data_IF_626154605487
#
_entry.id   IF_626154605487
#
_cell.length_a   1.000
_cell.length_b   1.000
_cell.length_c   1.000
_cell.angle_alpha   90.00
_cell.angle_beta   90.00
_cell.angle_gamma   90.00
#
_symmetry.space_group_name_H-M   'P 1'
#
loop_
_entity.id
_entity.type
_entity.pdbx_description
1 polymer ?
#
# COMPACT_ATOMS: atom_id res chain seq x y z
N UNK A 1 -1.67 28.38 -30.86
CA UNK A 1 -0.56 28.01 -29.37
C UNK A 1 0.54 28.04 -29.37
N UNK A 2 1.39 28.51 -28.82
CA UNK A 2 2.97 27.93 -28.58
C UNK A 2 3.19 26.72 -28.24
N UNK A 3 3.55 25.66 -28.68
CA UNK A 3 4.12 24.15 -27.41
C UNK A 3 5.63 24.55 -27.14
N UNK A 4 5.87 24.52 -26.40
CA UNK A 4 6.94 24.17 -25.08
C UNK A 4 7.66 23.24 -24.90
N UNK A 5 8.36 22.80 -25.88
CA UNK A 5 9.20 21.46 -25.20
C UNK A 5 9.76 21.47 -23.58
N UNK A 6 9.27 20.17 -22.88
CA UNK A 6 10.22 20.12 -21.37
C UNK A 6 11.51 19.87 -21.63
N UNK A 7 12.31 20.66 -21.04
CA UNK A 7 13.92 20.61 -20.97
C UNK A 7 14.27 19.07 -19.53
N UNK A 8 15.56 18.54 -19.73
CA UNK A 8 15.69 17.76 -18.74
C UNK A 8 15.68 18.15 -17.29
N UNK A 9 15.58 19.46 -17.04
CA UNK A 9 15.84 20.23 -16.41
C UNK A 9 13.78 20.56 -15.52
N UNK A 10 13.41 20.61 -16.43
CA UNK A 10 11.88 20.80 -16.20
C UNK A 10 11.17 19.63 -15.29
N UNK A 11 11.86 18.60 -15.64
CA UNK A 11 10.94 17.11 -15.41
C UNK A 11 12.09 16.47 -13.92
N UNK A 12 11.17 16.53 -13.17
CA UNK A 12 12.00 15.98 -11.79
C UNK A 12 10.92 15.38 -11.58
N UNK A 13 11.45 13.73 -11.02
CA UNK A 13 10.97 12.52 -10.87
C UNK A 13 11.28 12.28 -9.22
N UNK A 14 10.69 11.99 -8.76
CA UNK A 14 10.59 11.91 -7.10
C UNK A 14 9.83 10.73 -6.44
N UNK A 15 10.39 10.14 -5.74
CA UNK A 15 9.09 9.47 -5.15
C UNK A 15 9.10 10.30 -3.64
N UNK A 16 7.82 9.98 -2.97
CA UNK A 16 7.48 10.17 -1.91
C UNK A 16 7.33 8.89 -1.29
N UNK A 17 8.04 8.67 -0.04
CA UNK A 17 8.13 8.04 1.12
C UNK A 17 6.98 8.26 2.17
N UNK A 18 5.55 7.41 2.61
CA UNK A 18 4.81 7.59 3.50
C UNK A 18 5.15 5.98 4.04
N UNK A 19 4.97 6.66 5.67
CA UNK A 19 5.63 5.82 6.68
C UNK A 19 4.42 5.23 7.33
N UNK A 20 3.03 4.49 7.27
CA UNK A 20 1.93 4.14 7.98
C UNK A 20 2.22 3.44 9.03
N UNK A 21 1.59 3.82 10.48
CA UNK A 21 1.89 3.32 11.69
C UNK A 21 1.16 1.90 12.06
N UNK A 22 1.40 0.74 12.18
CA UNK A 22 0.45 -0.06 12.37
C UNK A 22 0.80 -1.24 13.71
N UNK A 23 -0.26 -1.48 13.97
CA UNK A 23 -0.15 -2.07 15.51
C UNK A 23 -1.33 -2.93 15.54
N UNK A 24 -1.11 -4.11 16.08
CA UNK A 24 -1.66 -5.03 16.19
C UNK A 24 -1.22 -5.99 17.36
N UNK A 25 -2.48 -6.19 18.39
CA UNK A 25 -2.75 -6.85 19.57
C UNK A 25 -3.54 -7.92 19.55
N UNK A 26 -2.61 -9.15 19.75
CA UNK A 26 -3.00 -10.46 20.46
C UNK A 26 -3.39 -10.64 21.70
N UNK A 27 -4.51 -11.06 21.86
CA UNK A 27 -4.86 -11.61 23.46
C UNK A 27 -6.05 -12.59 23.69
N UNK A 28 -5.96 -13.47 24.65
CA UNK A 28 -6.86 -14.31 24.76
C UNK A 28 -7.31 -15.31 23.33
N UNK A 29 -6.11 -15.37 22.21
CA UNK A 29 -6.88 -16.00 21.02
C UNK A 29 -7.22 -15.23 19.88
N UNK A 30 -7.63 -13.84 20.51
CA UNK A 30 -7.84 -12.59 19.62
C UNK A 30 -7.33 -11.99 19.18
N UNK A 31 -6.94 -11.70 17.61
CA UNK A 31 -6.57 -10.35 17.11
C UNK A 31 -7.09 -9.21 17.25
N UNK A 32 -6.70 -7.85 17.28
CA UNK A 32 -7.22 -6.52 17.29
C UNK A 32 -6.26 -5.79 16.30
N UNK A 33 -6.60 -4.80 15.53
CA UNK A 33 -5.81 -4.19 14.82
C UNK A 33 -5.96 -2.74 15.17
N UNK A 34 -4.84 -1.99 15.17
CA UNK A 34 -5.02 -0.15 15.76
C UNK A 34 -6.01 -0.15 16.77
N UNK A 35 -5.92 -1.22 17.99
CA UNK A 35 -7.11 -0.87 18.87
C UNK A 35 -8.67 -1.43 18.40
N UNK A 36 -8.82 -1.08 17.43
CA UNK A 36 -9.91 -1.03 17.05
C UNK A 36 -10.97 -2.54 17.73
N UNK A 37 -11.97 -1.51 18.16
CA UNK A 37 -13.37 -3.08 19.11
C UNK A 37 -13.89 -3.40 18.20
N UNK A 38 -14.42 -4.53 17.82
CA UNK A 38 -15.71 -5.23 17.01
C UNK A 38 -16.55 -4.74 17.13
N UNK A 39 -17.62 -3.93 16.35
CA UNK A 39 -19.01 -3.66 15.90
C UNK A 39 -19.50 -4.82 15.56
N UNK A 40 -21.02 -4.75 16.08
CA UNK A 40 -22.09 -5.76 15.88
C UNK A 40 -23.12 -4.78 14.92
N UNK A 41 -23.17 -5.33 13.86
CA UNK A 41 -24.58 -5.13 13.19
C UNK A 41 -25.30 -4.95 12.97
N UNK A 42 -26.44 -4.53 12.26
CA UNK A 42 -27.81 -4.62 12.56
C UNK A 42 -28.32 -6.26 12.36
N UNK A 43 -27.76 -7.23 11.88
CA UNK A 43 -28.04 -8.86 11.65
C UNK A 43 -27.34 -9.55 12.53
N UNK A 44 -26.94 -9.11 13.79
CA UNK A 44 -26.22 -10.10 14.59
C UNK A 44 -24.55 -10.46 14.80
N UNK A 45 -24.29 -9.88 13.74
CA UNK A 45 -22.84 -10.80 12.85
C UNK A 45 -21.77 -9.16 12.73
N UNK A 46 -20.19 -9.31 12.71
CA UNK A 46 -19.69 -8.14 12.85
C UNK A 46 -20.00 -7.54 11.25
N UNK A 47 -20.34 -5.86 11.88
CA UNK A 47 -20.93 -4.95 10.38
C UNK A 47 -19.89 -5.46 9.20
N UNK A 48 -18.21 -5.63 9.54
CA UNK A 48 -17.56 -5.87 8.48
C UNK A 48 -17.82 -7.71 7.92
N UNK A 49 -18.20 -8.69 7.82
CA UNK A 49 -18.31 -9.98 8.28
C UNK A 49 -17.21 -10.48 8.60
N UNK A 50 -15.85 -9.83 8.99
CA UNK A 50 -14.49 -10.19 8.78
C UNK A 50 -14.01 -10.42 10.60
N UNK A 51 -13.20 -11.32 10.65
CA UNK A 51 -12.98 -11.99 12.25
C UNK A 51 -12.28 -10.46 12.78
N UNK A 52 -12.27 -10.39 14.38
CA UNK A 52 -11.47 -9.32 14.82
C UNK A 52 -10.09 -9.25 14.40
N UNK A 53 -9.02 -8.09 14.02
CA UNK A 53 -7.74 -7.82 13.92
C UNK A 53 -7.77 -8.30 12.17
N UNK A 54 -8.48 -7.85 11.57
CA UNK A 54 -8.92 -8.30 10.20
C UNK A 54 -9.03 -6.88 9.34
N UNK A 55 -7.98 -6.48 8.62
CA UNK A 55 -8.53 -5.34 7.83
C UNK A 55 -9.63 -5.71 6.37
N UNK A 56 -9.99 -5.23 6.19
CA UNK A 56 -11.34 -5.52 4.71
C UNK A 56 -10.80 -4.62 3.69
N UNK A 57 -10.45 -5.52 2.47
CA UNK A 57 -10.27 -5.57 1.53
C UNK A 57 -11.34 -4.66 0.36
N UNK A 58 -12.12 -5.21 0.84
CA UNK A 58 -13.90 -4.46 0.08
C UNK A 58 -14.78 -3.97 1.04
N UNK A 59 -15.35 -2.77 0.77
CA UNK A 59 -16.31 -2.20 1.51
C UNK A 59 -17.74 -2.20 0.93
N UNK A 60 -17.65 -3.00 -0.20
CA UNK A 60 -19.64 -3.58 -0.36
C UNK A 60 -20.69 -3.81 0.58
N UNK A 61 -20.05 -5.08 1.17
CA UNK A 61 -20.77 -6.11 1.97
C UNK A 61 -20.55 -5.37 3.60
N UNK A 62 -20.98 -4.11 4.04
CA UNK A 62 -21.12 -3.31 5.21
C UNK A 62 -22.69 -3.89 5.79
N UNK A 63 -22.45 -4.12 7.29
CA UNK A 63 -23.61 -4.50 7.70
C UNK A 63 -25.34 -5.13 6.50
N UNK A 64 -24.80 -5.85 5.57
CA UNK A 64 -25.68 -6.99 4.96
C UNK A 64 -26.45 -8.25 5.82
N UNK A 65 -27.02 -8.28 5.58
CA UNK A 65 -27.88 -9.92 5.94
C UNK A 65 -26.43 -10.84 5.20
N UNK A 66 -25.82 -12.09 6.00
CA UNK A 66 -25.40 -12.87 5.19
C UNK A 66 -25.55 -13.85 4.01
N UNK A 67 -26.98 -13.47 3.97
CA UNK A 67 -27.20 -14.21 2.84
C UNK A 67 -27.37 -13.58 1.32
N UNK A 68 -26.96 -12.49 1.75
CA UNK A 68 -27.23 -11.40 0.38
C UNK A 68 -25.84 -10.67 0.15
N UNK A 69 -24.63 -10.95 0.33
CA UNK A 69 -23.49 -10.49 0.09
C UNK A 69 -22.98 -10.16 -1.24
N UNK A 70 -22.69 -9.32 -1.45
CA UNK A 70 -22.22 -9.39 -2.77
C UNK A 70 -20.73 -9.76 -2.88
N UNK A 71 -20.25 -10.75 -3.82
CA UNK A 71 -19.05 -11.46 -4.31
C UNK A 71 -19.29 -11.16 -5.98
N UNK A 72 -17.86 -11.44 -6.55
CA UNK A 72 -17.16 -12.14 -8.02
C UNK A 72 -17.67 -13.78 -7.74
N UNK A 73 -18.16 -14.32 -8.98
CA UNK A 73 -18.45 -15.04 -9.34
C UNK A 73 -18.32 -15.47 -10.71
N UNK A 74 -17.85 -16.56 -11.42
CA UNK A 74 -17.83 -16.88 -12.56
C UNK A 74 -18.88 -18.33 -12.82
N UNK A 75 -19.50 -18.29 -14.04
CA UNK A 75 -20.68 -19.73 -14.34
C UNK A 75 -19.14 -20.39 -15.12
N UNK A 76 -19.20 -21.89 -14.34
CA UNK A 76 -18.37 -22.86 -15.12
C UNK A 76 -19.21 -22.80 -17.04
N UNK A 77 -18.23 -22.68 -17.31
CA UNK A 77 -18.71 -23.07 -18.52
C UNK A 77 -17.37 -23.65 -19.25
N UNK A 78 -17.29 -23.97 -21.03
CA UNK A 78 -16.27 -24.78 -21.46
C UNK A 78 -15.22 -23.64 -21.97
N UNK A 79 -15.51 -22.75 -21.59
CA UNK A 79 -13.97 -21.39 -21.89
C UNK A 79 -12.86 -21.90 -20.99
N UNK A 80 -13.48 -22.48 -19.42
CA UNK A 80 -12.25 -22.95 -18.85
C UNK A 80 -11.82 -22.14 -17.70
N UNK A 81 -12.56 -21.04 -17.83
CA UNK A 81 -11.92 -19.70 -16.70
C UNK A 81 -12.44 -19.96 -15.39
N UNK A 82 -11.49 -19.93 -14.65
CA UNK A 82 -11.52 -19.75 -12.85
C UNK A 82 -11.06 -18.78 -12.33
N UNK A 83 -11.55 -18.69 -11.22
CA UNK A 83 -10.45 -18.05 -10.16
C UNK A 83 -8.79 -18.19 -9.89
N UNK A 84 -7.61 -17.94 -9.85
CA UNK A 84 -6.35 -18.13 -9.39
C UNK A 84 -6.68 -19.70 -8.37
N UNK A 85 -7.50 -19.42 -7.34
CA UNK A 85 -7.79 -19.96 -6.52
C UNK A 85 -7.86 -21.42 -6.50
N UNK A 86 -9.06 -21.54 -7.57
CA UNK A 86 -9.64 -23.09 -7.69
C UNK A 86 -8.57 -23.71 -8.22
N UNK A 87 -8.21 -24.94 -7.97
CA UNK A 87 -7.14 -25.66 -8.88
C UNK A 87 -7.88 -26.80 -9.68
N UNK A 88 -7.15 -26.83 -10.50
CA UNK A 88 -7.11 -27.79 -12.12
C UNK A 88 -8.10 -29.20 -11.67
N UNK A 89 -8.02 -29.85 -10.80
CA UNK A 89 -8.18 -30.85 -9.82
C UNK A 89 -9.85 -30.29 -9.24
N UNK A 90 -9.68 -29.19 -8.60
CA UNK A 90 -11.01 -28.82 -8.41
C UNK A 90 -12.16 -28.12 -9.59
N UNK A 91 -11.58 -27.51 -10.65
CA UNK A 91 -12.37 -27.32 -11.58
C UNK A 91 -12.94 -28.41 -12.18
N UNK A 92 -11.94 -29.32 -12.48
CA UNK A 92 -12.62 -30.78 -13.35
C UNK A 92 -13.53 -32.12 -12.66
N UNK A 93 -13.52 -31.57 -11.15
CA UNK A 93 -14.31 -32.29 -10.45
C UNK A 93 -16.23 -31.84 -10.69
N UNK A 94 -16.76 -32.56 -11.35
CA UNK A 94 -18.00 -32.72 -10.95
C UNK A 94 -19.24 -32.67 -9.89
N UNK A 95 -18.74 -33.02 -9.10
CA UNK A 95 -18.89 -33.02 -7.41
C UNK A 95 -18.79 -31.56 -6.80
N UNK A 96 -17.66 -30.73 -7.16
CA UNK A 96 -17.40 -29.21 -6.76
C UNK A 96 -17.96 -28.48 -7.50
N UNK A 97 -17.77 -28.91 -8.58
CA UNK A 97 -18.41 -27.80 -9.78
C UNK A 97 -18.96 -28.55 -10.96
N UNK A 98 -20.50 -28.50 -11.14
CA UNK A 98 -21.24 -28.93 -12.00
C UNK A 98 -20.92 -27.87 -13.05
N UNK A 99 -21.63 -28.13 -14.19
CA UNK A 99 -21.56 -27.31 -15.71
C UNK A 99 -22.88 -26.23 -15.30
N UNK A 100 -22.21 -25.27 -15.48
CA UNK A 100 -23.42 -24.08 -15.47
C UNK A 100 -23.54 -23.64 -14.09
N UNK A 101 -22.68 -24.20 -12.64
CA UNK A 101 -22.78 -23.60 -11.20
C UNK A 101 -21.83 -22.47 -11.25
N UNK A 102 -22.20 -21.66 -10.49
CA UNK A 102 -21.50 -20.54 -10.10
C UNK A 102 -20.08 -20.72 -9.56
N UNK A 103 -18.95 -20.78 -10.19
CA UNK A 103 -17.71 -20.75 -9.63
C UNK A 103 -17.92 -19.25 -8.36
N UNK A 104 -17.68 -19.15 -6.98
CA UNK A 104 -17.20 -18.34 -6.46
C UNK A 104 -16.17 -17.62 -5.97
N UNK A 105 -15.85 -16.27 -5.48
CA UNK A 105 -14.64 -15.80 -4.73
C UNK A 105 -14.80 -16.39 -3.06
N UNK A 106 -13.80 -16.52 -2.92
CA UNK A 106 -13.78 -16.63 -1.59
C UNK A 106 -13.87 -15.42 -0.91
N UNK A 107 -15.34 -14.57 -0.02
CA UNK A 107 -15.69 -13.78 0.52
C UNK A 107 -16.19 -14.02 1.64
N UNK A 108 -16.03 -12.94 3.05
CA UNK A 108 -14.83 -11.70 2.85
C UNK A 108 -13.41 -11.98 2.33
N UNK A 109 -12.51 -10.78 1.69
CA UNK A 109 -11.61 -10.46 1.15
C UNK A 109 -10.78 -9.87 2.28
N UNK A 110 -10.12 -10.20 3.06
CA UNK A 110 -9.76 -9.81 4.73
C UNK A 110 -8.25 -10.24 4.44
N UNK A 111 -7.14 -9.33 5.05
CA UNK A 111 -6.20 -9.37 5.82
C UNK A 111 -5.75 -8.91 7.20
N UNK A 112 -5.02 -10.19 7.63
CA UNK A 112 -4.29 -10.02 9.03
C UNK A 112 -2.82 -10.43 8.98
N UNK A 113 -2.21 -10.53 10.04
CA UNK A 113 -1.09 -11.25 10.27
C UNK A 113 -1.04 -12.46 10.69
N UNK A 114 -0.58 -13.45 10.20
CA UNK A 114 -0.15 -14.62 10.19
C UNK A 114 1.25 -15.07 10.80
N UNK A 115 0.84 -16.02 11.43
CA UNK A 115 2.21 -17.12 12.27
C UNK A 115 2.13 -18.37 11.13
N UNK A 116 3.88 -18.67 11.33
CA UNK A 116 4.19 -20.25 10.87
C UNK A 116 5.06 -20.56 11.77
N UNK A 117 4.79 -21.86 12.46
CA UNK A 117 5.57 -22.87 13.64
C UNK A 117 6.43 -23.28 12.82
N UNK A 118 7.67 -23.41 13.12
CA UNK A 118 8.54 -24.18 12.18
C UNK A 118 8.91 -25.11 13.34
N UNK A 119 9.15 -26.61 13.20
CA UNK A 119 9.55 -27.31 14.62
C UNK A 119 11.27 -27.73 13.94
N UNK A 120 11.86 -27.49 15.23
CA UNK A 120 13.12 -28.14 15.50
C UNK A 120 13.19 -29.44 14.16
N UNK A 121 13.98 -30.15 13.05
CA UNK A 121 14.15 -31.38 12.74
C UNK A 121 15.19 -31.04 11.25
N UNK A 122 15.26 -32.38 10.80
CA UNK A 122 16.04 -32.32 9.48
C UNK A 122 15.52 -31.46 8.27
N UNK A 123 16.64 -30.67 7.47
CA UNK A 123 15.83 -29.70 6.48
C UNK A 123 15.42 -30.14 5.45
N UNK A 124 15.98 -31.39 4.82
CA UNK A 124 15.66 -31.42 3.83
C UNK A 124 15.61 -33.58 4.24
N UNK A 125 14.48 -34.33 3.51
CA UNK A 125 14.63 -35.43 3.80
C UNK A 125 15.07 -36.53 2.48
N UNK A 126 15.74 -37.59 3.36
CA UNK A 126 16.49 -38.28 2.52
C UNK A 126 15.38 -39.88 2.10
N UNK A 127 14.46 -39.56 2.10
CA UNK A 127 13.28 -40.03 1.84
C UNK A 127 11.59 -39.46 2.03
N UNK A 128 10.82 -39.59 1.20
CA UNK A 128 10.10 -38.98 1.07
C UNK A 128 8.96 -39.02 2.52
N UNK A 129 8.78 -37.64 3.29
CA UNK A 129 7.93 -37.60 3.94
C UNK A 129 8.44 -37.67 5.86
N UNK A 130 10.25 -37.48 5.84
CA UNK A 130 10.06 -37.49 7.01
C UNK A 130 10.56 -35.71 7.30
N UNK A 131 10.45 -34.93 6.76
CA UNK A 131 10.59 -33.32 6.97
C UNK A 131 9.36 -33.20 7.03
N UNK A 132 9.26 -31.93 8.14
CA UNK A 132 7.99 -31.28 8.47
C UNK A 132 7.28 -30.17 7.18
N UNK A 133 6.48 -30.08 7.06
CA UNK A 133 5.61 -29.35 5.45
C UNK A 133 6.19 -27.85 5.36
N UNK A 134 6.17 -27.15 6.95
CA UNK A 134 6.71 -26.22 6.98
C UNK A 134 7.82 -25.79 6.50
N UNK A 135 9.04 -26.59 6.60
CA UNK A 135 10.56 -26.77 6.28
C UNK A 135 10.51 -25.75 4.69
N UNK A 136 9.30 -25.86 3.96
CA UNK A 136 9.28 -25.28 2.57
C UNK A 136 9.49 -23.66 2.90
N UNK A 137 8.80 -22.90 3.67
CA UNK A 137 8.75 -21.91 3.90
C UNK A 137 10.33 -21.21 4.36
N UNK A 138 10.64 -21.80 5.30
CA UNK A 138 12.44 -21.08 5.57
C UNK A 138 13.12 -21.37 4.60
N UNK A 139 13.01 -22.47 4.10
CA UNK A 139 14.25 -22.74 2.47
C UNK A 139 13.81 -21.82 1.48
N UNK A 140 12.55 -21.17 1.25
CA UNK A 140 12.59 -20.21 0.24
C UNK A 140 12.95 -18.78 0.24
N UNK A 141 13.12 -19.15 1.62
CA UNK A 141 13.76 -17.47 2.28
C UNK A 141 15.42 -17.99 2.15
N UNK A 142 16.23 -18.66 1.56
CA UNK A 142 17.03 -19.17 1.53
C UNK A 142 18.30 -17.74 0.91
N UNK A 143 17.75 -18.02 -0.14
CA UNK A 143 18.19 -16.89 -1.26
C UNK A 143 18.56 -15.35 -0.63
N UNK A 144 16.87 -14.38 -0.12
CA UNK A 144 16.86 -13.18 0.52
C UNK A 144 17.88 -12.94 1.56
N UNK A 145 18.09 -14.24 2.93
CA UNK A 145 18.32 -14.45 4.25
C UNK A 145 20.36 -14.13 3.65
N UNK A 146 20.66 -15.23 2.84
CA UNK A 146 22.10 -15.35 2.02
C UNK A 146 22.68 -14.14 1.35
N UNK A 147 21.43 -12.87 1.16
CA UNK A 147 22.21 -12.03 0.64
C UNK A 147 22.69 -10.67 1.26
N UNK A 148 23.95 -10.17 1.69
CA UNK A 148 24.40 -9.98 2.59
C UNK A 148 24.32 -8.61 2.34
N UNK A 149 24.16 -8.07 1.25
CA UNK A 149 23.94 -6.70 0.65
C UNK A 149 21.97 -6.23 0.82
N UNK A 150 21.19 -6.95 1.34
CA UNK A 150 20.23 -6.74 1.74
C UNK A 150 19.74 -6.61 3.40
N UNK A 151 20.12 -7.59 4.08
CA UNK A 151 20.23 -8.00 5.59
C UNK A 151 21.18 -7.43 6.32
N UNK A 152 22.41 -6.82 5.78
CA UNK A 152 23.56 -6.87 6.77
C UNK A 152 24.42 -8.39 7.25
N UNK A 153 25.38 -8.29 7.69
CA UNK A 153 26.48 -9.33 7.86
C UNK A 153 25.78 -10.36 9.08
N UNK A 154 24.63 -10.05 9.99
CA UNK A 154 24.50 -10.99 10.77
C UNK A 154 23.40 -11.80 10.85
N UNK A 155 22.84 -11.42 9.39
CA UNK A 155 21.59 -12.63 8.83
C UNK A 155 22.06 -13.27 8.08
N UNK A 156 22.30 -14.14 8.45
CA UNK A 156 22.64 -15.62 7.64
C UNK A 156 21.60 -16.94 8.03
N UNK A 157 21.51 -17.59 6.91
CA UNK A 157 20.87 -18.72 6.86
C UNK A 157 21.44 -19.76 7.92
N UNK A 158 22.17 -19.91 7.78
CA UNK A 158 23.33 -20.85 8.82
C UNK A 158 22.42 -22.49 9.36
N UNK A 159 22.04 -22.64 10.31
CA UNK A 159 21.22 -23.56 11.13
C UNK A 159 19.81 -23.30 11.30
N UNK A 160 18.97 -22.01 10.29
CA UNK A 160 17.85 -22.11 10.28
C UNK A 160 17.08 -22.89 10.14
N UNK A 161 17.51 -24.11 8.89
CA UNK A 161 16.99 -25.19 8.18
C UNK A 161 15.96 -26.16 9.33
N UNK A 162 17.14 -26.04 10.65
CA UNK A 162 17.38 -27.39 11.36
C UNK A 162 16.78 -26.95 12.77
N UNK A 163 16.81 -25.40 13.29
CA UNK A 163 16.04 -25.28 14.42
C UNK A 163 14.98 -24.74 14.48
N UNK A 164 14.16 -25.09 15.50
CA UNK A 164 12.90 -24.19 15.75
C UNK A 164 12.94 -22.89 15.40
N UNK A 165 11.67 -22.16 14.62
CA UNK A 165 11.50 -21.08 13.62
C UNK A 165 9.84 -20.72 13.55
N UNK A 166 10.20 -19.51 14.50
CA UNK A 166 8.22 -18.67 14.79
C UNK A 166 8.76 -17.81 13.65
N UNK A 167 7.25 -17.82 12.59
CA UNK A 167 8.13 -17.10 11.61
C UNK A 167 6.63 -16.18 11.57
N UNK A 168 6.40 -14.84 11.66
CA UNK A 168 5.34 -13.65 11.37
C UNK A 168 5.86 -13.50 9.91
N UNK A 169 4.27 -13.38 9.80
CA UNK A 169 4.10 -12.73 8.12
C UNK A 169 3.25 -11.50 8.56
N UNK A 170 4.11 -10.39 7.88
CA UNK A 170 3.00 -9.37 7.91
C UNK A 170 2.56 -9.03 6.25
N UNK A 171 1.35 -9.03 6.05
CA UNK A 171 0.94 -9.12 4.60
C UNK A 171 1.46 -7.72 3.69
N UNK A 172 1.49 -7.84 2.42
CA UNK A 172 1.84 -6.94 1.08
C UNK A 172 0.95 -5.86 2.00
N UNK A 173 -0.38 -5.60 2.24
CA UNK A 173 -1.51 -4.58 2.81
C UNK A 173 -0.79 -3.80 3.25
N UNK A 174 0.17 -4.43 4.56
CA UNK A 174 0.22 -3.40 5.52
C UNK A 174 1.71 -3.16 5.51
N UNK A 175 2.91 -4.01 4.86
CA UNK A 175 3.73 -3.58 4.20
C UNK A 175 4.32 -2.69 3.36
N UNK A 176 3.35 -2.59 2.31
CA UNK A 176 3.63 -2.02 0.95
C UNK A 176 4.91 -2.52 0.52
N UNK A 177 5.90 -1.59 0.26
CA UNK A 177 7.08 -2.14 0.07
C UNK A 177 8.25 -2.69 0.47
N UNK A 178 7.52 -3.03 2.13
CA UNK A 178 8.61 -3.53 2.96
C UNK A 178 8.30 -2.57 4.19
N UNK A 179 8.81 -3.42 5.69
CA UNK A 179 8.85 -2.77 7.09
C UNK A 179 9.81 -1.64 6.59
N UNK A 180 9.25 -1.01 7.30
CA UNK A 180 10.57 0.73 7.90
C UNK A 180 11.54 0.03 8.97
N UNK A 181 12.98 0.72 8.39
CA UNK A 181 14.13 -0.49 9.01
C UNK A 181 14.34 0.09 10.60
N UNK A 182 14.56 -0.30 12.04
CA UNK A 182 14.40 0.06 12.90
C UNK A 182 12.49 -0.04 13.42
N UNK A 183 12.31 -0.16 12.65
CA UNK A 183 10.80 0.53 13.23
C UNK A 183 9.55 -0.22 14.00
N UNK A 184 10.38 -1.81 13.64
CA UNK A 184 9.85 -3.21 14.69
C UNK A 184 9.53 -2.99 16.56
N UNK A 185 8.52 -3.31 16.44
CA UNK A 185 8.55 -3.44 17.91
C UNK A 185 7.28 -4.73 18.68
N UNK A 186 8.54 -5.71 19.41
CA UNK A 186 7.24 -7.20 19.97
C UNK A 186 7.39 -6.51 21.10
N UNK A 187 6.72 -6.78 21.94
CA UNK A 187 5.89 -6.76 23.09
C UNK A 187 5.05 -7.43 23.63
N UNK A 188 5.74 -8.42 24.67
CA UNK A 188 5.11 -9.74 25.24
C UNK A 188 4.73 -9.27 26.75
N UNK A 189 3.49 -9.63 26.69
CA UNK A 189 3.00 -9.54 28.24
C UNK A 189 2.71 -10.61 28.70
N UNK A 190 2.71 -10.82 30.13
CA UNK A 190 1.94 -11.64 30.55
C UNK A 190 0.75 -12.27 31.75
N UNK A 191 -0.14 -11.64 32.00
CA UNK A 191 -1.22 -11.30 32.92
C UNK A 191 -1.24 -9.77 33.33
N UNK A 192 -1.22 -9.28 31.98
CA UNK A 192 -1.13 -7.53 31.49
C UNK A 192 0.41 -7.04 31.88
N UNK A 193 1.21 -7.90 32.69
CA UNK A 193 2.25 -7.38 32.78
C UNK A 193 3.53 -7.57 31.50
N UNK A 194 3.75 -6.12 31.38
CA UNK A 194 5.43 -6.24 30.30
C UNK A 194 6.37 -7.26 30.81
N UNK A 195 6.65 -8.36 29.85
CA UNK A 195 8.05 -8.95 30.44
C UNK A 195 9.25 -9.27 29.59
N UNK A 196 8.60 -8.86 28.16
CA UNK A 196 10.00 -8.99 27.32
C UNK A 196 9.63 -8.01 26.03
N UNK A 197 10.41 -7.39 25.53
CA UNK A 197 10.65 -6.61 24.86
C UNK A 197 11.71 -6.69 23.54
N UNK A 198 11.34 -6.78 22.48
CA UNK A 198 12.36 -7.24 21.18
C UNK A 198 12.02 -5.83 20.53
N UNK A 199 13.09 -5.23 19.78
CA UNK A 199 13.40 -4.51 19.11
C UNK A 199 14.19 -4.77 17.92
N UNK A 200 14.31 -3.79 16.93
CA UNK A 200 15.53 -3.70 16.50
C UNK A 200 16.52 -2.18 16.42
N UNK A 201 17.45 -2.65 17.36
CA UNK A 201 17.98 -1.52 17.55
C UNK A 201 19.19 -0.57 16.92
N UNK A 202 19.38 -1.31 16.00
CA UNK A 202 20.77 -1.21 14.67
C UNK A 202 20.09 -0.78 13.22
N UNK A 203 18.69 -1.05 12.88
CA UNK A 203 18.14 -1.03 11.76
C UNK A 203 18.81 -2.21 11.19
N UNK A 204 19.55 -2.90 11.11
CA UNK A 204 20.48 -3.94 10.56
C UNK A 204 19.72 -5.35 10.28
N UNK A 205 18.08 -5.26 10.95
CA UNK A 205 17.39 -6.68 10.80
C UNK A 205 17.58 -7.33 12.11
N UNK A 206 18.48 -7.13 12.46
CA UNK A 206 18.49 -8.40 14.11
C UNK A 206 17.60 -8.28 15.15
N UNK A 207 16.48 -8.38 15.62
CA UNK A 207 16.25 -8.51 16.79
C UNK A 207 16.55 -8.63 18.32
N UNK A 208 16.74 -7.66 18.74
CA UNK A 208 17.29 -7.65 20.22
C UNK A 208 16.50 -7.66 21.15
N UNK A 209 16.17 -8.41 22.18
CA UNK A 209 16.04 -8.10 23.43
C UNK A 209 16.35 -6.83 24.23
N UNK A 210 15.67 -5.98 24.56
CA UNK A 210 15.52 -4.41 25.05
C UNK A 210 14.89 -4.61 26.08
N UNK A 211 14.32 -5.54 26.47
CA UNK A 211 13.55 -5.79 28.12
C UNK A 211 13.15 -6.92 28.56
N UNK A 212 13.48 -7.12 29.96
CA UNK A 212 13.39 -8.46 29.77
C UNK A 212 14.64 -9.62 30.80
N UNK A 213 14.74 -10.92 31.06
CA UNK A 213 15.26 -11.55 31.38
C UNK A 213 16.56 -11.92 31.07
N UNK A 214 16.82 -11.41 29.70
CA UNK A 214 17.82 -11.77 28.80
C UNK A 214 18.33 -10.49 27.98
N UNK A 215 18.56 -9.55 28.17
CA UNK A 215 18.61 -8.49 27.69
C UNK A 215 19.62 -8.14 27.12
N UNK A 216 19.95 -7.66 25.55
CA UNK A 216 20.65 -7.94 24.82
C UNK A 216 21.75 -8.75 23.88
N UNK A 217 20.55 -9.98 24.24
CA UNK A 217 20.39 -11.21 23.51
C UNK A 217 20.01 -11.04 22.19
N UNK A 218 20.14 -11.48 20.88
CA UNK A 218 19.76 -11.74 19.67
C UNK A 218 18.79 -12.60 20.00
N UNK A 219 17.38 -12.57 19.41
CA UNK A 219 16.35 -13.07 19.64
C UNK A 219 16.12 -14.11 18.54
N UNK A 220 15.96 -12.75 17.55
CA UNK A 220 15.66 -13.46 16.40
C UNK A 220 15.74 -12.23 14.86
N UNK A 221 15.41 -12.46 13.65
CA UNK A 221 15.57 -11.26 12.51
C UNK A 221 14.43 -11.16 12.15
N UNK A 222 14.60 -10.15 10.94
CA UNK A 222 13.36 -9.45 10.42
C UNK A 222 13.99 -9.13 9.10
N UNK A 223 13.47 -9.55 7.88
CA UNK A 223 13.08 -9.22 6.47
C UNK A 223 12.78 -8.56 5.85
N UNK A 224 12.79 -7.01 6.34
CA UNK A 224 12.15 -6.01 5.85
C UNK A 224 11.29 -5.87 4.63
N UNK A 225 12.10 -6.64 3.14
CA UNK A 225 11.54 -6.32 2.03
C UNK A 225 10.45 -7.13 1.83
N UNK A 226 10.16 -8.30 2.97
CA UNK A 226 9.39 -9.37 2.39
C UNK A 226 8.41 -9.03 3.28
N UNK A 227 8.91 -8.57 4.83
CA UNK A 227 7.69 -8.23 5.44
C UNK A 227 7.51 -8.97 6.60
N UNK A 228 8.73 -10.20 6.35
CA UNK A 228 9.08 -11.14 7.81
C UNK A 228 9.69 -11.08 8.69
N UNK A 229 9.70 -11.77 10.01
CA UNK A 229 9.84 -11.90 11.15
C UNK A 229 10.47 -12.88 11.44
N UNK A 230 11.80 -13.64 11.64
CA UNK A 230 12.01 -14.66 12.17
C UNK A 230 12.52 -15.01 13.78
N UNK A 231 11.88 -15.45 14.68
CA UNK A 231 12.42 -15.62 16.18
C UNK A 231 12.59 -17.09 15.96
N UNK A 232 13.61 -17.14 16.88
CA UNK A 232 14.72 -18.15 17.21
C UNK A 232 14.77 -18.15 18.85
N UNK A 233 14.75 -17.62 19.26
CA UNK A 233 14.64 -17.19 20.80
C UNK A 233 14.02 -18.43 21.46
N UNK A 234 14.63 -19.52 22.49
CA UNK A 234 13.81 -20.94 23.01
C UNK A 234 13.75 -19.95 24.89
N UNK A 235 14.50 -19.20 24.86
CA UNK A 235 14.69 -19.14 26.61
C UNK A 235 13.66 -18.59 27.13
N UNK A 236 13.14 -19.47 28.24
CA UNK A 236 12.01 -19.36 29.24
C UNK A 236 12.37 -17.75 29.59
N UNK A 237 11.41 -16.72 29.35
CA UNK A 237 10.69 -15.46 29.52
C UNK A 237 10.47 -15.09 30.98
N UNK A 238 9.58 -16.06 31.37
CA UNK A 238 8.89 -16.17 32.66
C UNK A 238 8.64 -17.49 33.28
N UNK A 239 7.83 -17.40 34.42
CA UNK A 239 7.87 -19.28 35.29
C UNK A 239 6.31 -19.16 35.03
N UNK A 240 5.47 -18.61 34.50
CA UNK A 240 3.86 -18.76 34.24
C UNK A 240 4.60 -19.92 33.19
N UNK A 241 3.31 -20.78 32.88
CA UNK A 241 2.90 -21.67 32.00
C UNK A 241 1.54 -21.85 30.95
N UNK A 242 1.53 -22.02 29.55
CA UNK A 242 0.73 -21.84 29.32
C UNK A 242 0.31 -22.25 27.83
N UNK A 243 -0.47 -22.93 27.10
CA UNK A 243 -0.91 -23.96 26.24
C UNK A 243 -0.15 -23.15 24.60
N UNK A 244 0.70 -23.09 24.63
CA UNK A 244 1.58 -22.33 23.23
C UNK A 244 1.76 -23.63 21.94
N UNK A 245 2.33 -24.91 22.27
CA UNK A 245 2.57 -25.91 21.64
C UNK A 245 1.84 -27.05 21.53
N UNK A 246 0.63 -27.15 22.36
CA UNK A 246 -0.22 -27.90 22.77
C UNK A 246 -1.64 -27.54 23.37
N UNK A 247 -2.67 -28.54 23.16
CA UNK A 247 -4.17 -28.15 23.72
C UNK A 247 -4.28 -28.24 25.04
N UNK A 248 -3.17 -29.32 24.92
CA UNK A 248 -3.22 -30.09 26.64
C UNK A 248 -2.00 -30.44 27.43
N UNK A 249 -0.74 -29.30 26.83
CA UNK A 249 0.24 -29.56 27.90
C UNK A 249 1.06 -27.93 27.67
N UNK A 250 1.06 -27.75 28.44
CA UNK A 250 1.63 -26.01 29.15
C UNK A 250 2.99 -25.98 28.78
N UNK A 251 2.98 -25.00 28.18
CA UNK A 251 4.83 -24.61 27.99
C UNK A 251 5.19 -23.25 28.54
N UNK A 252 6.44 -22.70 28.94
CA UNK A 252 6.87 -21.64 29.23
C UNK A 252 7.10 -20.75 28.17
N UNK A 253 6.77 -19.24 28.16
CA UNK A 253 6.42 -17.98 27.30
C UNK A 253 7.85 -18.08 26.77
N UNK A 254 8.29 -18.04 25.50
CA UNK A 254 9.68 -17.59 24.86
C UNK A 254 8.96 -17.38 23.54
N UNK A 255 10.36 -16.02 22.45
CA UNK A 255 9.99 -15.54 21.44
C UNK A 255 9.55 -17.02 20.33
N UNK A 256 9.56 -18.24 20.18
CA UNK A 256 9.20 -19.47 19.80
C UNK A 256 7.34 -19.55 19.42
N UNK A 257 6.83 -19.23 20.95
CA UNK A 257 5.97 -19.36 21.58
C UNK A 257 4.83 -17.54 20.97
N UNK A 258 5.98 -16.68 20.18
CA UNK A 258 5.79 -15.77 20.23
C UNK A 258 4.28 -15.14 19.37
N UNK A 259 2.83 -14.40 19.60
CA UNK A 259 1.91 -14.26 18.67
C UNK A 259 0.96 -15.80 18.15
N UNK A 260 1.03 -16.58 19.64
CA UNK A 260 -0.26 -17.73 19.64
C UNK A 260 -1.30 -16.82 19.81
N UNK A 261 -2.22 -17.30 18.64
CA UNK A 261 -3.68 -16.68 18.49
C UNK A 261 -3.46 -16.23 17.49
N UNK A 262 -1.97 -15.80 16.50
CA UNK A 262 -2.26 -15.27 15.00
C UNK A 262 -2.96 -16.47 14.20
N UNK A 263 -3.68 -16.19 12.78
CA UNK A 263 -3.99 -17.27 12.08
C UNK A 263 -2.54 -17.87 11.47
N UNK A 264 -2.62 -19.25 12.01
CA UNK A 264 -2.07 -19.92 11.17
C UNK A 264 -1.93 -20.61 9.52
N UNK A 265 -0.45 -20.53 9.08
CA UNK A 265 -0.53 -20.54 8.00
C UNK A 265 0.55 -22.00 7.76
N UNK A 266 0.06 -22.96 6.50
CA UNK A 266 0.88 -24.45 6.66
C UNK A 266 0.22 -25.52 7.15
N UNK A 267 0.99 -26.53 7.62
CA UNK A 267 0.42 -27.39 8.55
C UNK A 267 0.27 -26.82 9.59
N UNK A 268 -0.77 -26.76 10.48
CA UNK A 268 -1.24 -25.71 11.66
C UNK A 268 -0.92 -26.42 12.64
N UNK A 269 -0.17 -25.85 13.36
CA UNK A 269 0.29 -26.34 14.94
C UNK A 269 -0.88 -26.17 15.65
N UNK A 270 -1.47 -27.35 16.40
CA UNK A 270 -2.84 -27.64 17.73
C UNK A 270 -2.55 -26.78 18.64
N UNK A 271 -2.81 -26.04 19.21
CA UNK A 271 -2.37 -24.94 20.57
C UNK A 271 -3.81 -24.96 21.31
N UNK A 272 -3.32 -24.58 22.46
CA UNK A 272 -4.65 -24.08 23.24
C UNK A 272 -4.72 -22.63 22.90
N UNK A 273 -6.10 -22.48 23.86
CA UNK A 273 -6.49 -20.29 24.27
C UNK A 273 -5.00 -20.21 24.99
N UNK A 274 -4.41 -19.22 24.63
CA UNK A 274 -3.53 -18.74 25.75
C UNK A 274 -4.20 -17.80 26.97
N UNK A 275 -4.14 -17.93 28.06
CA UNK A 275 -5.23 -17.37 28.67
C UNK A 275 -4.28 -16.30 29.40
N UNK A 276 -2.80 -16.49 30.15
CA UNK A 276 -2.24 -15.43 30.48
C UNK A 276 -1.35 -14.52 29.63
N UNK A 277 -0.96 -15.17 28.39
CA UNK A 277 -0.48 -14.68 27.58
C UNK A 277 -0.97 -13.60 26.31
N UNK A 278 0.02 -12.64 26.15
CA UNK A 278 -0.68 -11.42 24.97
C UNK A 278 0.52 -10.66 24.66
N UNK A 279 -0.11 -10.43 23.43
CA UNK A 279 1.36 -9.84 22.49
C UNK A 279 0.86 -8.25 21.88
N UNK A 280 1.66 -7.42 21.88
CA UNK A 280 1.90 -6.33 20.69
C UNK A 280 2.85 -5.97 19.91
N UNK A 281 2.82 -6.24 18.04
CA UNK A 281 3.09 -5.93 16.93
C UNK A 281 3.17 -4.28 16.97
N UNK A 282 4.27 -3.45 16.75
CA UNK A 282 3.98 -2.23 16.32
C UNK A 282 5.10 -1.91 15.22
N UNK A 283 4.69 -1.96 14.33
CA UNK A 283 5.52 -1.55 12.61
C UNK A 283 5.31 -0.76 11.98
N UNK A 284 6.44 -0.14 10.99
CA UNK A 284 6.12 0.97 10.45
C UNK A 284 5.97 0.47 8.49
N UNK A 285 4.92 0.57 7.82
CA UNK A 285 5.13 -0.01 6.16
C UNK A 285 5.63 1.29 5.64
N UNK A 286 6.20 0.66 4.53
CA UNK A 286 6.53 1.73 4.06
C UNK A 286 6.06 1.60 2.41
N UNK A 287 5.60 2.50 2.11
CA UNK A 287 4.56 3.28 0.47
C UNK A 287 5.72 4.01 -0.17
N UNK A 288 5.97 3.98 -1.56
CA UNK A 288 6.25 4.25 -2.29
C UNK A 288 5.59 5.35 -3.22
N UNK A 289 5.38 6.45 -3.26
CA UNK A 289 4.34 7.31 -4.42
C UNK A 289 5.24 7.67 -5.18
N UNK A 290 4.87 7.32 -6.57
CA UNK A 290 6.45 8.04 -7.55
C UNK A 290 5.15 9.24 -7.68
N UNK A 291 5.94 10.20 -8.21
CA UNK A 291 5.60 11.31 -8.35
C UNK A 291 6.56 12.39 -9.24
N UNK A 292 6.11 12.64 -10.43
CA UNK A 292 6.72 13.37 -11.48
C UNK A 292 5.97 14.94 -11.32
N UNK A 293 7.10 15.79 -10.92
CA UNK A 293 7.02 17.23 -10.89
C UNK A 293 7.28 17.58 -12.54
N UNK A 294 6.48 18.90 -13.10
CA UNK A 294 6.50 19.11 -14.17
C UNK A 294 6.28 20.75 -14.26
N UNK A 295 7.86 21.39 -14.63
CA UNK A 295 7.73 22.96 -14.36
C UNK A 295 7.27 23.12 -15.88
N UNK A 296 6.22 24.27 -15.54
CA UNK A 296 5.88 25.11 -16.95
C UNK A 296 5.94 26.34 -16.98
N UNK A 297 7.53 26.97 -17.93
CA UNK A 297 7.38 28.15 -17.75
C UNK A 297 6.91 29.20 -19.21
N UNK A 298 6.12 29.97 -18.81
CA UNK A 298 5.75 31.35 -19.42
C UNK A 298 7.12 32.45 -19.24
N UNK A 299 7.41 32.64 -19.92
CA UNK A 299 8.00 33.85 -19.35
C UNK A 299 7.80 34.87 -20.33
N UNK A 300 8.76 36.21 -20.07
CA UNK A 300 8.61 37.60 -20.41
C UNK A 300 8.38 37.53 -22.07
N UNK A 301 7.23 38.75 -22.48
CA UNK A 301 7.12 38.03 -23.89
C UNK A 301 6.14 37.25 -24.58
N UNK A 302 6.28 35.33 -23.66
CA UNK A 302 5.01 34.66 -24.39
C UNK A 302 4.03 34.75 -23.33
N UNK A 303 3.20 33.61 -24.57
CA UNK A 303 1.76 33.76 -24.47
C UNK A 303 0.79 34.91 -23.78
N UNK A 304 0.91 36.27 -25.09
CA UNK A 304 0.25 37.22 -25.11
C UNK A 304 -0.80 37.60 -25.82
N UNK A 305 -1.07 35.82 -26.31
CA UNK A 305 -2.33 36.72 -27.25
C UNK A 305 -2.72 35.26 -27.22
N UNK A 306 -4.56 35.62 -27.38
CA UNK A 306 -5.77 34.17 -27.23
C UNK A 306 -6.37 33.83 -28.45
N UNK A 307 -6.35 33.05 -28.78
CA UNK A 307 -7.01 32.86 -30.24
C UNK A 307 -8.52 33.17 -29.91
N UNK A 308 -8.89 32.95 -28.69
CA UNK A 308 -10.45 33.59 -28.32
C UNK A 308 -10.67 34.89 -28.81
N UNK A 309 -11.77 34.93 -29.81
CA UNK A 309 -12.18 35.75 -31.02
C UNK A 309 -13.09 37.02 -30.51
N UNK A 310 -13.63 36.67 -28.49
CA UNK A 310 -13.93 37.86 -27.86
C UNK A 310 -13.13 38.69 -27.83
N UNK A 311 -11.70 38.80 -27.80
CA UNK A 311 -11.14 40.07 -27.65
C UNK A 311 -11.52 41.34 -28.72
N UNK A 312 -11.90 40.86 -29.55
CA UNK A 312 -12.26 41.75 -30.63
C UNK A 312 -13.29 42.88 -30.66
N UNK A 313 -13.81 44.48 -30.83
CA UNK A 313 -14.64 45.05 -30.24
C UNK A 313 -16.09 44.50 -31.23
N UNK A 314 -17.16 44.95 -30.50
CA UNK A 314 -18.33 45.21 -31.93
C UNK A 314 -17.86 46.03 -32.14
N UNK A 315 -18.52 45.78 -33.69
CA UNK A 315 -18.41 46.87 -34.68
C UNK A 315 -20.35 47.02 -34.94
N UNK A 316 -20.70 48.13 -35.14
CA UNK A 316 -21.84 48.05 -35.53
C UNK A 316 -21.69 47.99 -37.18
N UNK A 317 -22.65 46.78 -37.98
CA UNK A 317 -22.19 47.08 -39.30
C UNK A 317 -22.20 45.82 -39.77
N UNK A 318 -22.00 45.23 -41.12
CA UNK A 318 -21.74 43.81 -41.47
C UNK A 318 -20.38 44.13 -41.58
N UNK A 319 -20.19 42.59 -40.76
CA UNK A 319 -19.21 42.12 -40.13
C UNK A 319 -18.04 42.18 -41.23
N UNK A 320 -18.58 41.93 -42.56
CA UNK A 320 -17.92 41.39 -44.19
C UNK A 320 -18.61 41.68 -45.14
N UNK A 321 -18.19 42.01 -46.40
CA UNK A 321 -18.31 42.36 -48.00
C UNK A 321 -18.42 40.83 -48.23
N UNK A 322 -18.66 40.21 -48.84
CA UNK A 322 -18.51 38.99 -49.45
C UNK A 322 -19.31 39.41 -51.39
N UNK A 323 -18.72 39.60 -51.91
CA UNK A 323 -19.38 39.51 -53.72
C UNK A 323 -18.70 38.02 -54.06
N UNK A 324 -18.73 37.74 -55.24
CA UNK A 324 -18.19 37.00 -56.45
C UNK A 324 -17.31 37.07 -56.65
N UNK A 325 -16.36 38.45 -56.70
CA UNK A 325 -14.93 38.97 -56.54
C UNK A 325 -14.07 39.34 -56.06
N UNK A 326 -14.52 39.57 -55.09
CA UNK A 326 -14.08 39.97 -53.77
C UNK A 326 -14.39 39.55 -52.14
N UNK A 327 -14.06 39.89 -51.38
CA UNK A 327 -14.09 39.57 -49.95
C UNK A 327 -13.12 40.73 -49.13
N UNK A 328 -13.71 41.39 -48.16
CA UNK A 328 -13.24 42.23 -47.26
C UNK A 328 -14.00 41.91 -46.29
N UNK A 329 -12.89 42.18 -45.14
CA UNK A 329 -12.98 41.72 -43.59
C UNK A 329 -13.82 43.32 -43.04
N UNK A 330 -14.20 43.89 -42.05
CA UNK A 330 -13.77 45.26 -41.72
C UNK A 330 -12.88 45.28 -40.56
N UNK A 331 -12.27 45.97 -40.57
CA UNK A 331 -10.61 46.08 -39.42
C UNK A 331 -11.56 46.68 -38.26
N UNK A 332 -11.79 45.58 -37.12
CA UNK A 332 -12.04 45.43 -35.93
C UNK A 332 -11.24 46.13 -34.83
N UNK A 333 -11.22 46.78 -33.79
CA UNK A 333 -10.53 47.07 -32.80
C UNK A 333 -10.10 46.42 -31.64
N UNK A 334 -9.00 45.67 -30.90
CA UNK A 334 -9.10 45.02 -30.25
C UNK A 334 -9.27 45.93 -28.48
N UNK A 335 -10.47 45.13 -28.19
CA UNK A 335 -10.88 45.34 -26.65
C UNK A 335 -9.67 45.48 -25.80
N UNK A 336 -9.69 47.11 -25.02
CA UNK A 336 -8.67 47.17 -23.81
C UNK A 336 -8.93 46.66 -22.92
N UNK A 337 -8.75 45.66 -21.95
CA UNK A 337 -9.09 45.31 -20.60
C UNK A 337 -8.13 45.93 -19.74
N UNK A 338 -7.01 46.26 -19.63
CA UNK A 338 -6.36 47.54 -18.81
C UNK A 338 -7.08 48.81 -18.47
N UNK A 339 -7.59 49.13 -17.24
CA UNK A 339 -7.97 50.07 -16.15
C UNK A 339 -6.65 51.11 -15.74
N UNK A 340 -6.52 52.44 -16.07
CA UNK A 340 -6.21 53.53 -15.58
C UNK A 340 -6.71 53.34 -13.76
N UNK A 341 -5.24 53.72 -13.13
CA UNK A 341 -5.76 54.33 -12.02
C UNK A 341 -5.86 55.63 -11.50
N UNK A 342 -6.12 56.33 -12.68
CA UNK A 342 -6.29 57.97 -12.40
C UNK A 342 -7.68 58.03 -13.50
N UNK A 343 -8.22 58.57 -12.60
CA UNK A 343 -9.50 59.46 -13.07
C UNK A 343 -9.48 60.18 -14.13
N UNK A 344 -10.29 59.85 -15.81
CA UNK A 344 -10.02 60.79 -17.25
C UNK A 344 -8.81 60.60 -17.56
N UNK A 345 -7.87 59.83 -17.28
CA UNK A 345 -6.79 59.22 -18.23
C UNK A 345 -6.79 57.89 -18.62
N UNK A 346 -6.68 57.62 -19.82
CA UNK A 346 -7.05 56.24 -20.41
C UNK A 346 -5.56 55.73 -21.14
N UNK A 347 -5.00 55.20 -20.38
CA UNK A 347 -3.56 54.25 -20.66
C UNK A 347 -3.78 53.70 -21.84
N UNK A 348 -2.50 53.17 -22.40
CA UNK A 348 -2.29 52.78 -24.03
C UNK A 348 -2.79 51.03 -23.88
N UNK A 349 -3.17 50.61 -24.91
CA UNK A 349 -3.20 49.23 -25.02
C UNK A 349 -1.96 48.50 -24.52
N UNK A 350 -2.24 47.68 -23.50
CA UNK A 350 -1.32 46.78 -23.33
C UNK A 350 -1.75 45.13 -23.51
N UNK A 351 -1.25 44.14 -24.52
CA UNK A 351 -1.33 42.63 -24.45
C UNK A 351 -1.46 41.79 -23.30
N UNK A 352 -2.76 41.98 -23.07
CA UNK A 352 -2.82 40.92 -21.92
C UNK A 352 -4.13 39.87 -21.97
N UNK A 353 -3.27 38.53 -21.36
CA UNK A 353 -4.28 37.33 -21.25
C UNK A 353 -4.13 36.68 -20.31
N UNK A 354 -4.90 35.84 -20.13
CA UNK A 354 -5.59 35.03 -18.78
C UNK A 354 -5.32 32.92 -19.37
N UNK A 355 -4.06 32.83 -18.41
CA UNK A 355 -3.80 31.55 -18.53
C UNK A 355 -4.73 31.12 -17.43
N UNK A 356 -5.59 29.72 -18.23
CA UNK A 356 -6.71 28.87 -17.40
C UNK A 356 -6.49 27.74 -17.70
N UNK A 357 -6.14 27.09 -18.27
CA UNK A 357 -5.70 25.90 -19.02
C UNK A 357 -4.09 25.45 -19.43
N UNK A 358 -3.88 23.99 -19.00
CA UNK A 358 -2.00 24.47 -19.80
C UNK A 358 -2.42 22.32 -19.96
N UNK A 359 -2.23 22.35 -21.20
CA UNK A 359 -2.46 20.90 -22.31
C UNK A 359 -0.85 20.24 -21.93
N UNK A 360 -0.75 19.12 -21.49
CA UNK A 360 0.58 18.59 -21.71
C UNK A 360 0.56 17.24 -23.19
N UNK A 361 1.40 17.39 -23.84
CA UNK A 361 1.49 16.29 -25.18
C UNK A 361 2.80 15.65 -25.20
N UNK A 362 2.16 14.54 -25.76
CA UNK A 362 3.37 13.59 -26.60
C UNK A 362 4.14 14.15 -27.52
N UNK A 363 5.02 13.51 -27.79
CA UNK A 363 5.64 13.55 -29.22
C UNK A 363 4.88 14.14 -30.14
N UNK A 364 4.07 13.60 -30.78
CA UNK A 364 3.26 13.31 -31.64
C UNK A 364 2.23 14.57 -31.73
N UNK A 365 2.68 15.34 -30.75
CA UNK A 365 1.30 16.41 -30.60
C UNK A 365 -0.18 15.93 -30.21
N UNK A 366 -0.43 14.48 -29.82
CA UNK A 366 -1.42 14.34 -29.26
C UNK A 366 -1.15 14.53 -27.65
N UNK A 367 -2.74 14.78 -27.33
CA UNK A 367 -3.13 15.63 -26.06
C UNK A 367 -2.92 14.68 -24.83
N UNK A 368 -2.41 14.35 -23.85
CA UNK A 368 -2.47 13.51 -23.15
C UNK A 368 -2.93 13.61 -21.77
N UNK A 369 -3.14 14.97 -21.08
CA UNK A 369 -3.36 15.45 -19.92
C UNK A 369 -3.40 16.85 -20.37
N UNK A 370 -4.12 17.42 -19.11
CA UNK A 370 -5.02 18.92 -19.23
C UNK A 370 -5.01 19.22 -17.33
N UNK A 371 -4.01 20.45 -17.25
CA UNK A 371 -4.25 21.03 -16.01
C UNK A 371 -5.00 22.00 -16.00
N UNK A 372 -6.57 22.18 -15.40
CA UNK A 372 -6.90 23.07 -15.35
C UNK A 372 -6.77 24.09 -13.77
N UNK A 373 -6.80 25.13 -13.98
CA UNK A 373 -6.18 26.33 -13.10
C UNK A 373 -7.87 26.73 -12.36
N UNK A 374 -8.23 26.84 -10.92
CA UNK A 374 -9.60 27.05 -10.64
C UNK A 374 -9.80 28.66 -10.83
N UNK A 375 -8.77 29.53 -10.85
CA UNK A 375 -8.30 30.27 -11.10
C UNK A 375 -7.11 31.36 -12.22
N UNK A 376 -8.08 31.68 -13.34
CA UNK A 376 -7.28 32.31 -14.33
C UNK A 376 -6.30 33.01 -13.86
N UNK A 377 -5.01 32.53 -14.65
CA UNK A 377 -3.94 33.60 -13.62
C UNK A 377 -3.45 34.92 -14.68
N UNK A 378 -3.45 36.15 -14.64
CA UNK A 378 -3.72 36.87 -15.71
C UNK A 378 -2.23 37.71 -15.78
N UNK A 379 -1.59 37.23 -17.22
CA UNK A 379 -0.50 36.91 -17.76
C UNK A 379 -0.19 38.65 -18.37
N UNK A 380 1.00 39.38 -18.42
CA UNK A 380 1.61 40.48 -19.48
C UNK A 380 2.36 40.14 -19.90
N UNK A 381 2.99 41.20 -20.73
CA UNK A 381 4.31 41.06 -21.31
C UNK A 381 5.80 40.82 -20.64
N UNK A 382 5.72 42.05 -19.55
CA UNK A 382 6.03 42.30 -18.68
C UNK A 382 6.51 41.18 -17.17
N UNK A 383 5.21 40.16 -17.29
CA UNK A 383 5.33 38.94 -16.00
C UNK A 383 6.30 37.91 -16.60
N UNK A 384 6.49 37.23 -15.38
CA UNK A 384 6.91 35.64 -15.68
C UNK A 384 5.79 35.18 -14.62
N UNK A 385 5.59 33.55 -15.00
CA UNK A 385 5.44 32.83 -14.43
C UNK A 385 5.81 31.24 -14.54
N UNK A 386 5.52 30.31 -13.33
CA UNK A 386 6.13 29.09 -13.47
C UNK A 386 4.87 27.94 -12.93
N UNK A 387 4.28 27.16 -13.52
CA UNK A 387 3.46 26.63 -12.99
C UNK A 387 4.07 24.89 -13.03
N UNK A 388 3.76 24.78 -11.48
CA UNK A 388 4.40 23.32 -11.22
C UNK A 388 3.32 22.19 -11.15
N UNK A 389 3.41 21.34 -11.96
CA UNK A 389 2.42 20.30 -12.29
C UNK A 389 2.68 19.39 -11.52
N UNK A 390 2.00 18.42 -10.71
CA UNK A 390 2.25 17.21 -10.05
C UNK A 390 1.40 16.26 -10.09
N UNK A 391 2.28 14.78 -11.07
CA UNK A 391 1.37 13.64 -11.38
C UNK A 391 1.40 12.49 -10.77
N UNK A 392 0.73 12.25 -9.63
CA UNK A 392 1.48 11.23 -8.63
C UNK A 392 0.45 10.14 -9.55
N UNK A 393 1.78 8.81 -9.46
CA UNK A 393 1.16 7.24 -10.15
C UNK A 393 1.39 6.13 -9.08
#
# INVERSE_FOLDING_TARGET
>A
MSYKRFRKQDIVQSTMVAKPDFNFIVHSGNVFYQREKPISGSFSNLIKHIPTGYNSLYELNIDRPSDSLIYAFIEKDSTRYAFRTVTTSQFDSQSTFPFGEQIKMLYPLSASMSRIYIPAGAEFSSSAGAEHANKKYIRALKNPISSANVLGPSNKYGNLGTKAVNMLCVPGIFAGSGIDKGSIELSYYVTGTLVATAKDLYSDGRMIQTYGSTTGTEVGSVIYNQGIVLLTGSDSLHDSSDKFFSPSSNSSPSWLSFGTGLKQVGQELSHGIPDSSSYSISFKGVNKVPTLTMFAFSEKGEHNFSHNPTFLSASEGPDYNHTTRYHSQARKLIKKINKSPYANHEEDFESTTYISKIGIYDKNKNLIAVASLANPVKKTTKRDFMFKLRLDF
#
